data_IF_085442547700
#
_entry.id   IF_085442547700
#
_cell.length_a   1.000
_cell.length_b   1.000
_cell.length_c   1.000
_cell.angle_alpha   90.00
_cell.angle_beta   90.00
_cell.angle_gamma   90.00
#
_symmetry.space_group_name_H-M   'P 1'
#
loop_
_entity.id
_entity.type
_entity.pdbx_description
1 polymer ?
#
# COMPACT_ATOMS: atom_id res chain seq x y z
N UNK A 1 -14.35 26.86 -14.31
CA UNK A 1 -14.14 25.92 -13.24
C UNK A 1 -12.67 26.76 -12.28
N UNK A 2 -13.24 26.33 -11.16
CA UNK A 2 -12.33 27.88 -10.10
C UNK A 2 -10.71 26.80 -10.52
N UNK A 3 -9.36 27.67 -10.72
CA UNK A 3 -7.76 27.37 -11.09
C UNK A 3 -7.06 26.82 -9.83
N UNK A 4 -7.60 26.10 -9.37
CA UNK A 4 -6.86 25.37 -8.03
C UNK A 4 -6.35 23.87 -9.36
N UNK A 5 -5.08 23.61 -9.31
CA UNK A 5 -4.26 22.40 -9.70
C UNK A 5 -5.55 21.50 -8.63
N UNK A 6 -5.37 20.08 -9.28
CA UNK A 6 -5.73 19.42 -8.51
C UNK A 6 -4.56 18.86 -7.58
N UNK A 7 -5.29 18.29 -6.37
CA UNK A 7 -4.44 18.10 -4.90
C UNK A 7 -3.97 16.28 -5.85
N UNK A 8 -2.35 15.90 -5.70
CA UNK A 8 -1.90 15.34 -5.89
C UNK A 8 -1.48 14.23 -4.70
N UNK A 9 -2.28 12.90 -5.34
CA UNK A 9 -2.64 11.63 -4.13
C UNK A 9 -1.30 10.73 -4.53
N UNK A 10 -1.25 9.74 -3.27
CA UNK A 10 0.19 8.74 -3.70
C UNK A 10 -1.25 7.60 -2.76
N UNK A 11 -1.26 6.63 -3.63
CA UNK A 11 -2.22 6.06 -3.41
C UNK A 11 -1.69 4.40 -2.95
N UNK A 12 -1.34 4.22 -2.03
CA UNK A 12 -1.35 2.61 -1.45
C UNK A 12 -1.99 1.83 -1.34
N UNK A 13 -1.51 0.76 -2.06
CA UNK A 13 -2.37 -0.88 -1.88
C UNK A 13 -0.82 -1.82 -1.84
N UNK A 14 -1.31 -2.83 -1.33
CA UNK A 14 -0.59 -4.31 -1.06
C UNK A 14 -0.50 -5.00 -2.56
N UNK A 15 -1.58 -4.86 -3.46
CA UNK A 15 -2.18 -5.22 -4.42
C UNK A 15 -2.27 -4.25 -5.61
N UNK A 16 -2.15 -4.53 -6.79
CA UNK A 16 -2.43 -3.65 -7.98
C UNK A 16 -2.76 -5.06 -9.05
N UNK A 17 -3.78 -4.94 -9.96
CA UNK A 17 -4.49 -5.83 -10.65
C UNK A 17 -4.47 -4.89 -12.00
N UNK A 18 -3.52 -4.43 -12.21
CA UNK A 18 -2.97 -3.70 -13.83
C UNK A 18 -3.33 -5.21 -15.16
N UNK A 19 -2.53 -5.93 -15.03
CA UNK A 19 -2.52 -7.05 -16.03
C UNK A 19 -2.02 -8.49 -15.06
N UNK A 20 -2.59 -9.18 -15.58
CA UNK A 20 -3.14 -10.45 -15.19
C UNK A 20 -2.14 -12.00 -15.12
N UNK A 21 -1.08 -11.09 -15.90
CA UNK A 21 0.11 -12.11 -16.15
C UNK A 21 1.06 -11.54 -14.95
N UNK A 22 1.06 -10.34 -14.03
CA UNK A 22 1.85 -10.08 -13.29
C UNK A 22 1.13 -9.82 -11.98
N UNK A 23 2.43 -10.43 -11.06
CA UNK A 23 1.97 -11.41 -9.76
C UNK A 23 2.15 -9.76 -8.40
N UNK A 24 0.80 -8.84 -8.94
CA UNK A 24 0.86 -8.35 -7.82
C UNK A 24 -0.28 -8.17 -7.52
N UNK A 25 -1.34 -9.06 -7.83
CA UNK A 25 -2.50 -9.15 -6.74
C UNK A 25 -2.97 -10.74 -6.49
N UNK A 26 -4.08 -10.74 -5.84
CA UNK A 26 -5.05 -11.82 -5.79
C UNK A 26 -6.22 -11.72 -6.06
N UNK A 27 -6.86 -10.58 -5.77
CA UNK A 27 -8.10 -11.06 -5.58
C UNK A 27 -9.25 -8.89 -6.13
N UNK A 28 -10.08 -8.75 -5.35
CA UNK A 28 -10.98 -7.74 -5.79
C UNK A 28 -10.47 -6.67 -5.18
N UNK A 29 -9.43 -5.96 -3.98
CA UNK A 29 -8.74 -5.19 -3.53
C UNK A 29 -7.91 -5.04 -4.60
N UNK A 30 -6.86 -5.58 -5.09
CA UNK A 30 -6.05 -5.18 -6.38
C UNK A 30 -6.81 -4.78 -7.67
N UNK A 31 -7.66 -5.63 -7.78
CA UNK A 31 -8.83 -5.31 -9.24
C UNK A 31 -9.03 -3.74 -9.13
N UNK A 32 -9.40 -3.25 -7.47
CA UNK A 32 -9.91 -1.75 -7.38
C UNK A 32 -9.10 -1.19 -7.59
N UNK A 33 -7.76 -1.23 -6.74
CA UNK A 33 -6.32 -0.53 -7.26
C UNK A 33 -6.14 0.01 -8.62
N UNK A 34 -6.08 -1.32 -9.45
CA UNK A 34 -5.81 -1.10 -10.36
C UNK A 34 -6.85 -0.10 -11.55
N UNK A 35 -8.43 -0.39 -11.07
CA UNK A 35 -9.09 0.25 -11.73
C UNK A 35 -9.47 1.92 -11.41
N UNK A 36 -8.72 1.96 -10.30
CA UNK A 36 -8.67 3.25 -9.45
C UNK A 36 -7.68 3.89 -10.66
N UNK A 37 -6.78 3.61 -10.52
CA UNK A 37 -5.49 4.08 -11.31
C UNK A 37 -5.41 3.82 -12.76
N UNK A 38 -6.13 3.30 -13.56
CA UNK A 38 -7.15 3.61 -14.69
C UNK A 38 -7.93 4.70 -15.19
N UNK A 39 -9.07 4.33 -13.99
CA UNK A 39 -10.10 5.59 -14.37
C UNK A 39 -9.41 7.47 -13.79
N UNK A 40 -8.10 7.12 -13.06
CA UNK A 40 -7.36 8.38 -12.40
C UNK A 40 -6.46 8.77 -13.94
N UNK A 41 -5.89 7.93 -14.39
CA UNK A 41 -5.14 8.24 -16.05
C UNK A 41 -6.54 8.37 -16.87
N UNK A 42 -7.55 8.09 -17.44
CA UNK A 42 -8.58 8.08 -18.24
C UNK A 42 -8.68 9.71 -17.59
N UNK A 43 -8.40 10.36 -16.69
CA UNK A 43 -9.09 11.44 -16.08
C UNK A 43 -8.23 12.58 -15.93
N UNK A 44 -6.97 12.19 -16.15
CA UNK A 44 -5.42 13.05 -16.04
C UNK A 44 -5.73 13.76 -14.71
N UNK A 45 -6.04 12.57 -13.73
CA UNK A 45 -5.78 12.57 -12.26
C UNK A 45 -4.44 12.71 -11.92
N UNK A 46 -3.60 13.77 -11.16
CA UNK A 46 -2.45 13.31 -10.29
C UNK A 46 -2.53 12.43 -9.48
N UNK A 47 -2.04 10.87 -9.73
CA UNK A 47 -2.27 9.97 -8.51
C UNK A 47 -1.06 9.18 -9.29
N UNK A 48 -0.07 8.87 -8.08
CA UNK A 48 1.07 8.06 -7.97
C UNK A 48 0.84 6.48 -6.98
N UNK A 49 0.19 5.57 -8.06
CA UNK A 49 0.36 4.41 -6.63
C UNK A 49 1.65 3.45 -6.40
N UNK A 50 1.03 3.31 -5.14
CA UNK A 50 2.33 2.65 -4.56
C UNK A 50 2.49 1.31 -4.09
N UNK A 51 2.88 0.12 -4.59
CA UNK A 51 2.58 -1.31 -4.52
C UNK A 51 3.69 -1.94 -4.15
N UNK A 52 3.94 -3.51 -3.79
CA UNK A 52 4.62 -4.47 -3.85
C UNK A 52 4.78 -5.27 -5.45
N UNK A 53 5.85 -5.55 -5.54
CA UNK A 53 6.47 -6.65 -6.32
C UNK A 53 6.64 -7.73 -6.10
N UNK A 54 5.81 -8.79 -6.62
CA UNK A 54 6.27 -10.18 -5.64
C UNK A 54 6.36 -11.19 -6.87
N UNK A 55 7.24 -12.49 -6.26
CA UNK A 55 7.97 -13.56 -7.14
C UNK A 55 6.91 -14.23 -7.73
N UNK A 56 5.46 -14.36 -7.01
CA UNK A 56 4.46 -15.08 -7.50
C UNK A 56 5.03 -17.19 -7.46
N UNK A 57 5.14 -17.14 -6.46
CA UNK A 57 5.58 -18.44 -5.92
C UNK A 57 4.14 -19.53 -5.66
N UNK A 58 2.67 -18.94 -5.46
CA UNK A 58 1.72 -19.42 -5.55
C UNK A 58 0.38 -18.76 -6.31
N UNK A 59 0.74 -18.52 -7.48
CA UNK A 59 0.52 -17.72 -8.79
C UNK A 59 -0.49 -18.11 -10.05
N UNK A 60 0.06 -19.13 -10.07
CA UNK A 60 -0.94 -20.17 -10.85
C UNK A 60 -1.99 -20.92 -10.47
N UNK A 61 -2.76 -20.97 -10.62
CA UNK A 61 -3.79 -21.95 -10.35
C UNK A 61 -4.21 -22.95 -11.43
N UNK A 62 -3.65 -24.27 -11.00
CA UNK A 62 -4.11 -25.63 -12.04
C UNK A 62 -4.99 -26.57 -11.48
N UNK A 63 -6.17 -27.35 -12.32
CA UNK A 63 -6.88 -28.18 -11.97
C UNK A 63 -5.85 -29.30 -12.69
N UNK A 64 -5.78 -30.62 -11.52
CA UNK A 64 -4.93 -31.42 -11.79
C UNK A 64 -6.31 -32.64 -12.51
N UNK A 65 -5.69 -33.82 -13.31
CA UNK A 65 -6.62 -34.85 -13.43
C UNK A 65 -7.12 -35.54 -12.45
N UNK A 66 -6.96 -35.19 -11.37
CA UNK A 66 -8.40 -35.84 -9.91
C UNK A 66 -8.99 -35.13 -9.53
N UNK A 67 -9.22 -33.62 -10.29
CA UNK A 67 -10.19 -32.60 -10.09
C UNK A 67 -9.61 -31.53 -8.78
N UNK A 68 -8.40 -31.94 -8.52
CA UNK A 68 -7.69 -31.04 -7.00
C UNK A 68 -6.87 -29.91 -7.73
N UNK A 69 -7.29 -28.90 -7.09
CA UNK A 69 -6.13 -27.44 -7.02
C UNK A 69 -4.55 -28.02 -6.81
N UNK A 70 -4.18 -27.27 -7.51
CA UNK A 70 -3.07 -27.63 -7.40
C UNK A 70 -1.96 -26.10 -7.60
N UNK A 71 -1.04 -25.28 -7.35
CA UNK A 71 -0.31 -24.24 -7.21
C UNK A 71 1.05 -24.18 -8.26
N UNK A 72 1.53 -23.34 -9.14
CA UNK A 72 2.30 -23.42 -9.80
C UNK A 72 3.30 -21.88 -9.41
N UNK A 73 4.70 -21.88 -9.58
CA UNK A 73 5.16 -20.67 -9.69
C UNK A 73 5.30 -19.71 -10.93
N UNK A 74 5.15 -18.56 -10.86
CA UNK A 74 5.16 -17.60 -11.99
C UNK A 74 6.50 -18.10 -12.75
N UNK A 75 6.61 -18.04 -14.39
CA UNK A 75 7.77 -17.63 -14.53
C UNK A 75 7.98 -16.21 -14.94
N UNK A 76 7.63 -14.99 -14.02
CA UNK A 76 7.40 -13.64 -14.57
C UNK A 76 8.80 -13.24 -13.85
N UNK A 77 9.74 -13.01 -14.95
CA UNK A 77 10.37 -12.30 -14.84
C UNK A 77 10.28 -10.85 -14.87
N UNK A 78 10.91 -9.38 -14.30
CA UNK A 78 10.42 -8.28 -14.60
C UNK A 78 11.21 -7.86 -15.16
N UNK A 79 12.50 -8.33 -15.82
CA UNK A 79 13.17 -7.75 -17.03
C UNK A 79 12.50 -8.21 -18.28
N UNK A 80 11.91 -9.28 -18.50
CA UNK A 80 11.01 -9.70 -19.53
C UNK A 80 9.65 -9.16 -19.55
N UNK A 81 9.14 -8.35 -18.41
CA UNK A 81 7.65 -8.61 -18.51
C UNK A 81 7.65 -6.75 -19.06
N UNK A 82 8.55 -6.15 -19.28
CA UNK A 82 8.46 -4.66 -19.80
C UNK A 82 8.01 -3.79 -19.00
N UNK A 83 7.94 -4.10 -17.76
CA UNK A 83 8.36 -3.37 -16.49
C UNK A 83 9.73 -2.42 -16.92
N UNK A 84 9.59 -1.08 -16.42
CA UNK A 84 10.44 -0.28 -16.02
C UNK A 84 11.69 0.01 -15.03
N UNK A 85 12.29 -0.65 -14.94
CA UNK A 85 12.53 -0.74 -13.46
C UNK A 85 13.31 0.98 -13.39
N UNK A 86 13.41 1.78 -12.22
CA UNK A 86 13.23 3.06 -11.82
C UNK A 86 15.18 2.89 -11.72
N UNK A 87 14.89 3.95 -12.23
CA UNK A 87 16.92 4.39 -12.30
C UNK A 87 17.47 5.76 -11.89
N UNK A 88 18.56 5.79 -11.46
CA UNK A 88 19.42 7.16 -11.40
C UNK A 88 20.50 7.30 -11.76
N UNK A 89 21.05 7.84 -12.82
CA UNK A 89 22.36 8.08 -13.91
C UNK A 89 22.27 6.37 -14.43
N UNK A 90 20.95 6.05 -15.30
CA UNK A 90 21.44 4.42 -15.37
C UNK A 90 21.38 3.64 -14.83
N UNK A 91 21.92 3.70 -13.32
CA UNK A 91 21.67 2.53 -12.30
C UNK A 91 20.74 2.45 -11.70
N UNK A 92 20.09 0.84 -11.28
CA UNK A 92 18.75 0.31 -10.14
C UNK A 92 19.07 1.95 -9.09
N UNK A 93 17.71 2.33 -9.02
CA UNK A 93 18.04 2.83 -8.01
C UNK A 93 17.19 2.23 -6.77
N UNK A 94 18.14 2.86 -5.72
CA UNK A 94 17.93 2.21 -4.19
C UNK A 94 17.05 3.17 -3.37
N UNK A 95 16.03 2.76 -2.23
CA UNK A 95 15.83 3.62 -1.28
C UNK A 95 16.68 2.43 -0.07
N UNK A 96 17.09 2.88 1.25
CA UNK A 96 17.89 2.55 1.82
C UNK A 96 16.92 2.44 3.40
N UNK A 97 16.42 1.74 4.31
CA UNK A 97 15.51 1.72 5.40
C UNK A 97 16.58 1.06 6.42
N UNK A 98 16.51 1.15 7.71
CA UNK A 98 16.79 0.18 8.51
C UNK A 98 15.43 -0.24 9.12
N UNK A 99 15.41 -1.67 9.12
CA UNK A 99 14.43 -2.34 9.84
C UNK A 99 15.10 -3.49 10.27
N UNK A 100 14.86 -2.79 11.99
CA UNK A 100 15.43 -3.93 13.19
C UNK A 100 17.10 -4.08 13.17
N UNK A 101 17.48 -2.67 13.21
CA UNK A 101 18.90 -2.68 12.93
C UNK A 101 19.63 -3.34 12.13
N UNK A 102 18.84 -3.71 10.89
CA UNK A 102 19.47 -4.23 9.59
C UNK A 102 19.05 -3.10 8.21
N UNK A 103 20.62 -3.00 7.65
CA UNK A 103 19.48 -1.88 6.07
C UNK A 103 19.22 -2.69 5.12
N UNK A 104 18.16 -2.20 4.51
CA UNK A 104 17.41 -3.29 3.74
C UNK A 104 17.34 -2.44 2.17
N UNK A 105 17.96 -2.48 1.29
CA UNK A 105 17.65 -2.18 0.33
C UNK A 105 16.41 -2.23 -0.59
N UNK A 106 15.87 -1.63 -0.60
CA UNK A 106 14.33 -1.50 -1.20
C UNK A 106 14.63 -0.71 -3.28
N UNK A 107 14.43 -1.66 -4.23
CA UNK A 107 13.73 -1.09 -5.82
C UNK A 107 12.69 -1.35 -6.33
N UNK A 108 12.19 -0.25 -7.06
CA UNK A 108 11.34 -0.33 -7.90
C UNK A 108 11.34 -0.95 -9.16
N UNK A 109 10.50 -0.93 -9.51
CA UNK A 109 9.78 -0.88 -10.72
C UNK A 109 8.30 -0.23 -11.60
N UNK A 110 8.35 0.29 -12.61
CA UNK A 110 7.56 1.93 -13.01
C UNK A 110 6.37 1.15 -13.95
N UNK A 111 5.22 1.58 -13.57
CA UNK A 111 4.17 1.45 -15.15
C UNK A 111 3.56 2.59 -15.33
N UNK A 112 3.75 3.41 -16.47
CA UNK A 112 3.20 4.43 -16.65
C UNK A 112 1.65 4.15 -17.57
N UNK A 113 0.32 4.31 -16.15
CA UNK A 113 -1.01 3.92 -16.78
C UNK A 113 -1.38 5.65 -17.15
N UNK A 114 -1.29 6.58 -17.07
CA UNK A 114 -1.34 7.90 -17.51
C UNK A 114 0.12 9.20 -17.59
N UNK A 115 -0.82 10.12 -18.10
CA UNK A 115 0.82 11.04 -18.52
C UNK A 115 0.71 11.53 -16.73
N UNK A 116 -0.30 11.73 -16.12
CA UNK A 116 -0.16 12.20 -14.45
C UNK A 116 -0.21 11.48 -13.69
N UNK A 117 -0.44 9.58 -14.11
CA UNK A 117 -0.91 8.44 -13.51
C UNK A 117 0.27 7.05 -13.34
N UNK A 118 0.87 7.30 -12.42
CA UNK A 118 1.83 6.51 -12.30
C UNK A 118 2.34 4.97 -11.57
N UNK A 119 2.19 3.73 -11.66
CA UNK A 119 2.51 2.47 -10.32
C UNK A 119 3.99 2.28 -10.15
N UNK A 120 4.20 2.74 -9.06
CA UNK A 120 5.62 2.06 -8.63
C UNK A 120 5.48 0.80 -7.81
N UNK A 121 6.02 -0.68 -8.45
CA UNK A 121 6.20 -1.73 -7.49
C UNK A 121 7.37 -1.78 -6.96
N UNK A 122 7.69 -1.91 -5.65
CA UNK A 122 8.69 -1.80 -4.82
C UNK A 122 8.95 -3.23 -4.89
N UNK A 123 10.19 -3.94 -4.37
CA UNK A 123 10.55 -4.59 -4.30
C UNK A 123 11.94 -4.93 -2.85
N UNK A 124 12.50 -5.95 -2.12
CA UNK A 124 13.40 -6.19 -1.82
C UNK A 124 14.18 -7.43 -1.92
N UNK A 125 13.44 -8.32 -3.29
CA UNK A 125 14.31 -9.00 -3.96
C UNK A 125 15.80 -7.90 -4.66
N UNK A 126 16.85 -8.29 -3.85
CA UNK A 126 17.82 -8.06 -4.44
C UNK A 126 19.22 -8.76 -3.55
N UNK A 127 20.21 -8.79 -4.65
CA UNK A 127 21.42 -9.53 -3.81
C UNK A 127 21.94 -8.96 -2.97
N UNK A 128 21.41 -7.31 -2.45
CA UNK A 128 22.60 -6.67 -1.80
C UNK A 128 21.46 -7.16 -0.15
N UNK A 129 20.51 -7.49 -0.27
CA UNK A 129 19.74 -7.90 1.19
C UNK A 129 19.96 -9.52 1.30
N UNK A 130 19.78 -9.54 3.01
CA UNK A 130 19.51 -10.92 3.36
C UNK A 130 19.03 -12.03 2.46
N UNK A 131 18.46 -13.53 2.90
CA UNK A 131 17.86 -13.72 1.91
C UNK A 131 16.73 -14.02 2.29
N UNK A 132 16.25 -13.76 3.72
CA UNK A 132 15.24 -13.60 4.75
C UNK A 132 14.29 -12.40 4.01
N UNK A 133 15.49 -11.91 3.91
CA UNK A 133 14.17 -9.93 3.28
C UNK A 133 14.29 -10.30 1.77
N UNK A 134 14.85 -11.53 1.20
CA UNK A 134 14.57 -11.60 -0.18
C UNK A 134 13.07 -11.97 -0.26
N UNK A 135 13.35 -13.23 0.23
CA UNK A 135 11.63 -14.26 0.56
C UNK A 135 10.49 -13.49 0.93
N UNK A 136 10.54 -12.64 1.61
CA UNK A 136 9.25 -11.38 1.76
C UNK A 136 8.60 -11.53 0.40
N UNK A 137 9.66 -11.18 -0.67
CA UNK A 137 8.56 -10.82 -1.71
C UNK A 137 7.81 -12.30 -2.23
N UNK A 138 8.17 -13.39 -1.75
CA UNK A 138 7.89 -14.59 -2.72
C UNK A 138 6.21 -14.70 -3.26
N UNK A 139 5.56 -14.00 -2.23
CA UNK A 139 3.90 -14.43 -2.76
C UNK A 139 3.32 -12.75 -2.03
N UNK A 140 2.56 -12.66 -2.20
CA UNK A 140 1.35 -11.99 -1.35
C UNK A 140 0.31 -12.56 -0.33
N UNK A 141 0.24 -12.33 0.37
CA UNK A 141 -0.52 -12.85 1.87
C UNK A 141 0.09 -14.01 2.33
N UNK A 142 1.77 -14.06 2.16
CA UNK A 142 2.32 -15.45 2.68
C UNK A 142 3.06 -15.01 4.10
N UNK A 143 3.41 -15.81 4.59
CA UNK A 143 4.73 -15.95 5.38
C UNK A 143 3.94 -15.82 6.68
N UNK A 144 4.62 -15.78 7.80
CA UNK A 144 4.64 -16.17 9.00
C UNK A 144 4.01 -14.08 9.38
N UNK A 145 3.96 -13.98 10.92
CA UNK A 145 4.02 -12.30 11.19
C UNK A 145 5.15 -11.81 11.38
N UNK A 146 6.24 -11.76 11.07
CA UNK A 146 7.54 -11.56 11.11
C UNK A 146 7.56 -11.10 9.77
N UNK A 147 7.19 -12.21 8.71
CA UNK A 147 7.31 -11.95 7.21
C UNK A 147 6.32 -10.85 6.38
N UNK A 148 4.83 -10.89 7.71
CA UNK A 148 3.66 -9.97 6.34
C UNK A 148 4.15 -8.55 7.14
N UNK A 149 4.85 -8.33 8.13
CA UNK A 149 5.23 -6.94 8.99
C UNK A 149 6.17 -6.32 8.04
N UNK A 150 7.11 -7.14 7.60
CA UNK A 150 8.34 -6.76 6.59
C UNK A 150 7.77 -5.80 5.41
N UNK A 151 6.80 -6.99 4.86
CA UNK A 151 6.55 -6.81 3.81
C UNK A 151 5.35 -5.36 3.74
N UNK A 152 5.04 -4.94 5.03
CA UNK A 152 3.94 -3.69 5.30
C UNK A 152 5.13 -2.73 5.39
N UNK A 153 6.27 -2.95 5.94
CA UNK A 153 7.23 -1.79 6.20
C UNK A 153 8.29 -1.81 5.19
N UNK A 154 8.64 -2.22 4.21
CA UNK A 154 8.93 -2.23 2.82
C UNK A 154 7.76 -1.03 1.74
N UNK A 155 6.53 -1.47 1.96
CA UNK A 155 5.21 -0.66 1.22
C UNK A 155 5.35 0.51 1.87
N UNK A 156 5.21 0.93 2.93
CA UNK A 156 4.88 1.83 3.70
C UNK A 156 5.86 2.97 3.88
N UNK A 157 6.93 2.22 4.67
CA UNK A 157 8.67 3.38 4.63
C UNK A 157 9.15 3.28 3.55
N UNK A 158 9.37 2.16 2.44
CA UNK A 158 9.86 2.11 1.36
C UNK A 158 9.14 3.12 0.13
N UNK A 159 7.71 2.70 0.37
CA UNK A 159 6.87 3.76 -1.10
C UNK A 159 7.23 5.11 -0.47
N UNK A 160 7.22 5.66 0.49
CA UNK A 160 7.13 7.39 1.55
C UNK A 160 8.73 7.61 0.93
N UNK A 161 9.59 7.01 1.38
CA UNK A 161 11.14 7.05 0.76
C UNK A 161 11.44 7.58 -0.70
N UNK A 162 10.38 6.39 -1.28
CA UNK A 162 10.70 6.56 -2.83
C UNK A 162 10.11 7.42 -3.61
N UNK A 163 9.01 8.66 -3.23
CA UNK A 163 8.27 9.42 -3.20
C UNK A 163 9.10 10.45 -3.14
N UNK A 164 10.07 10.48 -1.72
CA UNK A 164 10.70 11.78 -1.76
C UNK A 164 12.02 11.64 -2.64
N UNK A 165 12.95 10.50 -2.96
CA UNK A 165 13.86 10.43 -3.66
C UNK A 165 13.62 10.68 -5.35
N UNK A 166 11.92 10.19 -5.46
CA UNK A 166 11.50 10.99 -6.93
C UNK A 166 10.86 12.32 -7.08
N UNK A 167 11.70 13.03 -5.98
CA UNK A 167 10.43 14.17 -6.16
C UNK A 167 9.22 14.13 -6.54
N UNK A 168 8.26 12.91 -6.08
CA UNK A 168 7.14 13.79 -6.82
C UNK A 168 6.56 14.12 -5.12
N UNK A 169 5.66 15.03 -5.55
CA UNK A 169 4.50 15.68 -4.99
C UNK A 169 3.63 14.89 -4.38
N UNK A 170 3.29 15.52 -3.32
CA UNK A 170 2.08 13.89 -2.79
C UNK A 170 1.24 15.35 -1.67
N UNK A 171 0.31 15.51 -2.16
CA UNK A 171 -0.95 16.07 -1.40
C UNK A 171 -1.41 15.32 0.05
N UNK A 172 -1.98 14.61 -0.84
CA UNK A 172 -2.61 13.04 0.14
C UNK A 172 -1.89 11.83 0.01
N UNK A 173 -2.02 10.77 0.80
CA UNK A 173 -1.42 9.64 1.45
C UNK A 173 -2.89 8.86 1.22
N UNK A 174 -3.36 7.69 0.61
CA UNK A 174 -4.65 6.99 0.22
C UNK A 174 -3.96 5.85 0.65
N UNK A 175 -4.49 5.20 1.59
CA UNK A 175 -4.09 3.99 2.31
C UNK A 175 -5.29 2.90 2.15
N UNK A 176 -5.19 1.96 0.99
CA UNK A 176 -6.38 0.83 0.40
C UNK A 176 -6.42 -0.48 1.48
N UNK A 177 -6.48 -0.23 2.44
CA UNK A 177 -6.76 -0.91 3.76
C UNK A 177 -5.77 -1.16 4.26
N UNK A 178 -5.06 -1.52 5.59
CA UNK A 178 -4.82 -1.29 6.29
C UNK A 178 -2.82 -1.36 6.31
N UNK A 179 -2.39 -2.19 5.48
CA UNK A 179 -1.19 -2.94 5.37
C UNK A 179 -0.34 -2.07 4.66
N UNK A 180 -0.57 -0.77 4.41
CA UNK A 180 0.51 0.65 3.76
C UNK A 180 0.89 1.28 5.27
N UNK A 181 -0.11 1.32 6.79
CA UNK A 181 0.10 1.74 8.04
C UNK A 181 1.35 2.42 8.18
N UNK A 182 2.39 1.52 8.04
CA UNK A 182 3.93 2.09 8.40
C UNK A 182 4.59 2.85 7.88
N UNK A 183 3.61 3.52 6.98
CA UNK A 183 4.04 4.64 5.80
C UNK A 183 4.19 6.07 6.89
N UNK A 184 3.04 6.30 7.82
CA UNK A 184 2.89 7.19 8.60
C UNK A 184 4.13 7.11 9.84
N UNK A 185 5.06 6.55 9.54
CA UNK A 185 6.43 6.53 10.76
C UNK A 185 7.35 7.26 9.58
N UNK A 186 7.41 7.13 8.67
CA UNK A 186 8.47 7.96 7.44
C UNK A 186 7.64 9.02 7.05
N UNK A 187 6.54 9.73 7.17
CA UNK A 187 5.77 10.75 6.79
C UNK A 187 6.38 11.70 8.02
N UNK A 188 6.36 11.21 9.27
CA UNK A 188 6.33 11.96 10.56
C UNK A 188 8.08 12.23 10.65
N UNK A 189 8.68 11.39 10.44
CA UNK A 189 10.46 11.42 10.15
C UNK A 189 10.48 12.56 8.85
N UNK A 190 9.99 12.55 7.97
CA UNK A 190 10.37 13.40 7.25
C UNK A 190 9.36 14.82 7.22
N UNK A 191 8.40 14.97 8.06
CA UNK A 191 8.33 16.59 8.84
C UNK A 191 8.72 16.76 9.58
N UNK A 192 9.67 15.75 10.62
CA UNK A 192 10.19 16.38 11.61
C UNK A 192 11.44 16.78 10.93
N UNK A 193 12.05 16.31 10.24
CA UNK A 193 13.19 16.79 9.57
C UNK A 193 12.98 18.11 8.91
N UNK A 194 12.34 18.07 7.87
CA UNK A 194 12.03 19.65 6.89
C UNK A 194 11.49 20.35 7.24
N UNK A 195 10.51 20.11 8.39
CA UNK A 195 10.09 21.82 8.85
C UNK A 195 10.36 21.98 10.02
N UNK A 196 11.49 21.23 10.61
CA UNK A 196 11.51 21.36 12.17
C UNK A 196 10.38 21.15 13.26
N UNK A 197 9.55 20.21 13.06
CA UNK A 197 8.18 20.32 14.00
C UNK A 197 8.63 19.46 15.18
N UNK A 198 8.26 19.09 15.98
CA UNK A 198 7.89 18.68 17.29
C UNK A 198 7.46 17.02 16.66
N UNK A 199 7.38 15.91 17.64
CA UNK A 199 7.16 15.03 16.99
C UNK A 199 5.49 15.07 17.34
N UNK A 200 5.16 15.63 17.74
CA UNK A 200 3.68 15.99 18.13
C UNK A 200 2.77 16.79 17.37
N UNK A 201 3.62 17.86 16.64
CA UNK A 201 2.97 18.66 15.47
C UNK A 201 3.07 17.85 14.22
N UNK A 202 4.58 17.14 13.65
CA UNK A 202 4.34 15.88 13.05
C UNK A 202 3.43 15.45 12.83
N UNK A 203 3.22 14.77 14.13
CA UNK A 203 1.63 13.83 13.53
C UNK A 203 0.41 14.32 13.76
N UNK A 204 0.08 15.40 14.07
CA UNK A 204 -0.48 15.69 13.93
C UNK A 204 -0.93 16.30 12.06
N UNK A 205 0.42 16.82 11.56
CA UNK A 205 0.08 16.74 10.32
C UNK A 205 0.36 15.90 9.58
N UNK A 206 0.71 14.89 9.83
CA UNK A 206 1.00 13.61 9.09
C UNK A 206 -0.52 13.02 8.66
N UNK A 207 -1.34 13.16 9.86
CA UNK A 207 -2.76 12.63 10.03
C UNK A 207 -4.16 13.64 9.07
N UNK A 208 -3.65 14.42 9.29
CA UNK A 208 -4.44 15.66 8.24
C UNK A 208 -3.87 15.28 6.40
N UNK A 209 -3.01 14.03 6.32
CA UNK A 209 -2.68 14.20 4.90
C UNK A 209 -2.90 12.90 4.74
N UNK A 210 -2.85 11.66 5.59
CA UNK A 210 -3.36 10.41 5.55
C UNK A 210 -5.29 10.16 5.29
N UNK A 211 -5.69 9.53 4.53
CA UNK A 211 -7.24 9.17 4.09
C UNK A 211 -6.85 7.35 4.39
N UNK A 212 -7.86 6.59 5.18
CA UNK A 212 -7.99 5.22 5.04
C UNK A 212 -8.97 4.60 4.21
N UNK A 213 -9.11 3.64 3.84
CA UNK A 213 -10.43 2.99 3.02
C UNK A 213 -10.43 1.62 3.67
N UNK A 214 -11.34 1.21 5.02
CA UNK A 214 -11.64 -0.18 5.29
C UNK A 214 -12.43 -1.06 4.05
N UNK A 215 -11.70 -2.36 3.37
CA UNK A 215 -12.68 -3.18 3.43
C UNK A 215 -13.07 -4.46 3.81
N UNK A 216 -12.82 -4.31 5.30
CA UNK A 216 -13.06 -5.08 6.02
C UNK A 216 -13.83 -5.22 7.47
N UNK A 217 -14.51 -5.94 7.21
CA UNK A 217 -15.82 -6.07 8.68
C UNK A 217 -15.28 -7.13 9.60
N UNK A 218 -14.90 -8.42 9.20
CA UNK A 218 -14.47 -9.58 9.73
C UNK A 218 -13.32 -9.02 10.38
N UNK A 219 -13.51 -10.21 11.84
CA UNK A 219 -12.11 -10.11 12.55
C UNK A 219 -10.79 -10.46 12.14
N UNK A 220 -11.56 -12.27 10.98
CA UNK A 220 -9.80 -12.93 10.42
C UNK A 220 -9.25 -11.79 9.61
N UNK A 221 -9.97 -10.98 9.42
CA UNK A 221 -8.99 -10.05 8.20
C UNK A 221 -8.84 -8.86 8.43
N UNK A 222 -8.93 -8.40 10.12
CA UNK A 222 -8.06 -7.39 10.67
C UNK A 222 -7.08 -8.27 11.46
N UNK A 223 -5.96 -7.83 10.49
CA UNK A 223 -4.70 -8.36 10.93
C UNK A 223 -4.33 -7.89 12.14
N UNK A 224 -3.45 -8.15 13.18
CA UNK A 224 -3.08 -8.04 14.63
C UNK A 224 -1.60 -8.86 14.99
N UNK A 225 -0.92 -7.68 15.36
CA UNK A 225 0.32 -8.73 15.56
C UNK A 225 0.79 -8.32 17.47
N UNK A 226 1.61 -9.15 17.64
CA UNK A 226 1.96 -8.66 18.96
C UNK A 226 2.78 -7.47 19.25
N UNK A 227 2.76 -7.03 20.23
CA UNK A 227 3.13 -5.40 19.83
C UNK A 227 4.44 -5.29 20.31
N UNK A 228 5.06 -6.09 21.05
CA UNK A 228 6.81 -6.48 21.00
C UNK A 228 7.45 -6.53 19.63
N UNK A 229 6.39 -7.57 18.44
CA UNK A 229 6.95 -7.68 17.17
C UNK A 229 7.00 -6.10 16.48
N UNK A 230 6.06 -5.78 16.54
CA UNK A 230 5.65 -3.76 15.73
C UNK A 230 6.93 -3.09 16.75
N UNK A 231 7.12 -3.47 17.83
CA UNK A 231 8.13 -2.45 18.66
C UNK A 231 9.23 -2.63 18.27
N UNK A 232 9.78 -4.01 18.11
CA UNK A 232 11.11 -4.47 17.52
C UNK A 232 11.32 -3.48 16.37
N UNK A 233 10.50 -3.12 15.39
CA UNK A 233 10.61 -2.48 14.34
C UNK A 233 10.55 -0.95 14.35
N UNK A 234 9.99 -0.81 14.94
CA UNK A 234 9.39 0.90 15.74
C UNK A 234 10.67 1.39 16.34
N UNK A 235 11.36 0.66 16.99
CA UNK A 235 12.38 1.40 17.72
C UNK A 235 13.68 1.58 17.38
N UNK A 236 14.17 1.38 16.21
CA UNK A 236 15.31 1.82 15.29
C UNK A 236 14.91 2.99 14.33
N UNK A 237 13.44 3.04 13.98
CA UNK A 237 12.86 4.31 13.72
C UNK A 237 12.45 5.69 14.74
N UNK A 238 12.33 5.31 15.98
CA UNK A 238 12.09 6.14 17.26
C UNK A 238 13.24 6.49 17.44
N UNK A 239 14.21 5.56 17.70
CA UNK A 239 15.96 6.43 17.77
C UNK A 239 16.44 7.03 17.08
N UNK A 240 16.00 7.02 15.48
CA UNK A 240 16.12 8.10 14.49
C UNK A 240 15.31 9.67 14.93
N UNK A 241 14.51 9.75 15.48
CA UNK A 241 13.28 10.58 15.80
C UNK A 241 13.86 11.05 17.30
N UNK A 242 14.41 10.54 17.78
CA UNK A 242 14.77 11.12 19.41
C UNK A 242 13.42 10.54 20.15
N UNK A 243 12.56 9.60 20.05
CA UNK A 243 11.65 9.90 20.86
C UNK A 243 11.21 8.09 21.58
N UNK A 244 10.43 7.98 22.15
CA UNK A 244 10.12 6.47 22.31
C UNK A 244 9.46 5.75 21.41
N UNK A 245 9.82 4.87 21.00
CA UNK A 245 8.71 3.83 20.01
C UNK A 245 7.56 3.65 20.61
N UNK A 246 6.91 3.52 21.65
CA UNK A 246 5.66 3.51 22.17
C UNK A 246 4.48 4.84 22.03
N UNK A 247 5.67 5.69 21.35
CA UNK A 247 4.88 6.87 20.94
C UNK A 247 4.12 6.58 19.46
N UNK A 248 5.16 6.19 18.15
CA UNK A 248 4.91 5.37 17.24
C UNK A 248 4.16 4.55 17.04
N UNK A 249 3.53 3.80 17.76
CA UNK A 249 2.43 2.49 18.15
C UNK A 249 1.44 2.65 19.05
N UNK A 250 1.36 3.19 19.38
CA UNK A 250 0.26 3.37 20.85
C UNK A 250 -1.12 3.62 20.19
N UNK A 251 -1.14 4.51 19.02
CA UNK A 251 -2.59 4.45 18.55
C UNK A 251 -2.82 2.88 17.56
N UNK A 252 -1.87 2.17 18.10
CA UNK A 252 -2.81 0.53 17.45
C UNK A 252 -2.84 -0.29 18.44
N UNK A 253 -2.06 -0.27 19.87
CA UNK A 253 -2.46 -1.00 20.89
C UNK A 253 -4.18 -1.05 21.29
N UNK A 254 -4.22 -2.71 21.33
CA UNK A 254 -5.08 -3.05 22.05
C UNK A 254 -5.51 -3.03 23.18
N UNK A 255 -7.13 -2.95 23.95
CA UNK A 255 -7.44 -2.95 25.26
C UNK A 255 -5.99 -3.87 26.26
N UNK A 256 -5.65 -4.89 25.88
CA UNK A 256 -4.68 -5.60 26.45
C UNK A 256 -3.58 -5.25 26.45
N UNK A 257 -2.77 -4.35 25.34
CA UNK A 257 -1.67 -4.03 25.14
C UNK A 257 -0.79 -4.73 24.64
N UNK A 258 -0.89 -6.13 24.63
CA UNK A 258 -0.58 -7.62 24.27
C UNK A 258 -0.54 -7.29 22.32
N UNK A 259 -1.65 -7.10 22.27
CA UNK A 259 -1.95 -6.70 20.45
C UNK A 259 -1.60 -5.17 19.60
N UNK A 260 -1.03 -5.44 18.80
CA UNK A 260 -0.79 -4.41 17.98
C UNK A 260 -2.44 -5.00 16.58
N UNK A 261 -3.44 -3.63 16.62
CA UNK A 261 -4.27 -4.08 15.31
C UNK A 261 -4.53 -3.40 14.27
N UNK A 262 -3.73 -3.71 12.96
CA UNK A 262 -3.42 -3.12 12.00
C UNK A 262 -4.98 -1.77 11.48
N UNK A 263 -5.76 -2.35 11.43
CA UNK A 263 -7.20 -1.52 11.16
C UNK A 263 -7.48 -0.34 12.49
N UNK A 264 -7.18 -0.81 13.40
CA UNK A 264 -7.57 0.30 14.81
C UNK A 264 -5.74 1.30 14.49
N UNK A 265 -4.76 1.13 14.15
CA UNK A 265 -3.97 1.73 14.09
C UNK A 265 -4.12 2.91 12.57
N UNK A 266 -4.08 2.40 11.60
CA UNK A 266 -4.83 2.93 10.15
C UNK A 266 -5.88 3.71 10.64
N UNK A 267 -6.74 3.66 11.27
CA UNK A 267 -7.87 4.49 11.56
C UNK A 267 -7.69 5.86 12.80
N UNK A 268 -6.80 5.24 13.76
CA UNK A 268 -6.23 6.01 14.85
C UNK A 268 -5.58 7.38 13.72
N UNK A 269 -4.46 7.05 12.72
CA UNK A 269 -3.57 7.49 11.94
C UNK A 269 -4.05 8.46 10.67
N UNK A 270 -5.31 8.36 10.65
CA UNK A 270 -6.33 8.62 9.49
C UNK A 270 -7.21 10.29 10.17
N UNK A 271 -7.01 11.15 8.95
CA UNK A 271 -7.87 12.58 9.12
C UNK A 271 -9.46 11.98 8.68
N UNK A 272 -9.56 10.74 7.47
CA UNK A 272 -10.90 10.39 6.49
C UNK A 272 -10.57 9.18 6.67
N UNK A 273 -11.68 8.65 7.03
CA UNK A 273 -12.40 6.97 6.73
C UNK A 273 -13.37 6.64 5.98
N UNK A 274 -13.03 5.70 5.00
CA UNK A 274 -14.10 5.43 4.30
C UNK A 274 -13.87 3.98 3.93
N UNK A 275 -15.55 3.51 3.85
CA UNK A 275 -16.34 2.59 3.71
C UNK A 275 -16.50 2.17 2.16
N UNK A 276 -16.52 0.65 1.52
CA UNK A 276 -16.84 0.72 0.27
C UNK A 276 -17.84 0.74 -0.39
N UNK A 277 -19.28 0.97 0.57
CA UNK A 277 -20.53 0.79 0.04
C UNK A 277 -21.27 1.85 0.92
N UNK A 278 -22.41 2.05 1.15
CA UNK A 278 -23.65 2.10 1.80
C UNK A 278 -23.68 1.49 2.65
N UNK A 279 -23.64 0.24 3.16
CA UNK A 279 -24.49 -0.91 4.10
C UNK A 279 -22.93 -1.00 4.55
N UNK A 280 -22.27 -1.08 3.52
CA UNK A 280 -20.49 -1.71 4.59
C UNK A 280 -20.16 -0.07 5.34
N UNK A 281 -20.76 1.15 5.22
CA UNK A 281 -20.27 1.98 5.67
C UNK A 281 -21.36 2.13 7.15
N UNK A 282 -22.29 1.77 7.46
CA UNK A 282 -23.68 1.47 7.65
C UNK A 282 -23.35 0.05 8.78
N UNK A 283 -22.18 -0.47 8.56
CA UNK A 283 -21.82 -1.70 9.66
C UNK A 283 -20.64 -1.09 10.36
N UNK A 284 -19.64 -0.64 9.43
CA UNK A 284 -18.54 -0.41 10.17
C UNK A 284 -18.73 0.85 11.01
N UNK A 285 -20.04 1.44 10.96
CA UNK A 285 -20.32 2.50 11.72
C UNK A 285 -21.20 1.86 13.20
N UNK A 286 -21.48 1.02 13.05
CA UNK A 286 -22.03 -0.02 14.24
C UNK A 286 -21.14 -0.91 14.51
N UNK A 287 -19.88 -1.11 14.29
CA UNK A 287 -18.65 -1.65 14.61
C UNK A 287 -17.51 -1.03 15.52
N UNK A 288 -17.10 0.20 14.94
CA UNK A 288 -16.45 1.33 15.46
C UNK A 288 -17.48 2.70 15.47
N UNK A 289 -17.99 3.09 16.09
CA UNK A 289 -18.85 4.00 16.74
C UNK A 289 -18.16 4.98 17.05
N UNK A 290 -17.32 4.98 17.75
CA UNK A 290 -16.46 6.55 17.45
C UNK A 290 -15.88 6.89 16.40
N UNK A 291 -15.91 6.46 14.78
CA UNK A 291 -15.18 6.90 13.94
C UNK A 291 -16.49 7.70 12.95
N UNK A 292 -15.87 8.44 12.01
CA UNK A 292 -16.93 9.28 11.47
C UNK A 292 -16.78 8.47 10.31
N UNK A 293 -17.20 7.67 9.40
CA UNK A 293 -17.52 6.89 8.22
C UNK A 293 -17.81 7.89 6.98
N UNK A 294 -17.16 7.63 5.98
CA UNK A 294 -17.58 7.88 4.92
C UNK A 294 -18.39 6.72 3.67
N UNK A 295 -19.05 6.77 3.24
CA UNK A 295 -19.50 5.16 2.13
C UNK A 295 -19.13 6.42 0.75
N UNK A 296 -17.94 5.28 0.04
CA UNK A 296 -17.79 5.69 -1.33
C UNK A 296 -17.78 4.09 -2.12
N UNK A 297 -19.31 4.39 -2.15
CA UNK A 297 -19.40 2.81 -3.50
C UNK A 297 -17.81 2.73 -4.20
N UNK A 298 -17.54 1.20 -4.17
CA UNK A 298 -17.02 0.72 -5.07
C UNK A 298 -17.07 0.75 -6.63
N UNK A 299 -16.69 1.03 -7.76
CA UNK A 299 -16.14 0.92 -8.72
C UNK A 299 -15.58 0.36 -10.08
N UNK A 300 -16.09 -0.19 -11.03
CA UNK A 300 -14.53 -0.40 -12.39
C UNK A 300 -14.63 0.48 -13.24
N UNK A 301 -13.08 0.04 -13.66
CA UNK A 301 -13.02 0.96 -15.11
C UNK A 301 -14.13 0.41 -15.83
N UNK A 302 -14.60 0.94 -16.38
CA UNK A 302 -15.62 0.54 -17.45
C UNK A 302 -14.81 -0.19 -18.86
N UNK A 303 -13.91 0.63 -19.19
CA UNK A 303 -13.30 0.28 -20.72
C UNK A 303 -12.29 -1.29 -20.41
N UNK A 304 -12.35 -1.48 -19.14
CA UNK A 304 -11.22 -2.59 -19.00
C UNK A 304 -12.51 -3.69 -18.86
N UNK A 305 -14.30 -3.33 -18.75
CA UNK A 305 -14.96 -4.45 -18.18
C UNK A 305 -15.83 -4.58 -18.99
N UNK A 306 -16.42 -3.04 -20.31
CA UNK A 306 -16.93 -3.63 -21.39
C UNK A 306 -16.71 -3.55 -23.03
N UNK A 307 -16.52 -4.56 -23.40
CA UNK A 307 -16.37 -4.90 -25.24
C UNK A 307 -16.62 -3.18 -25.35
N UNK A 308 -16.00 -2.89 -26.51
CA UNK A 308 -15.67 -1.46 -27.11
C UNK A 308 -17.21 -1.11 -27.95
N UNK A 309 -17.25 -2.27 -28.56
CA UNK A 309 -18.66 -2.65 -29.09
C UNK A 309 -20.18 -2.02 -28.45
N UNK A 310 -19.88 -2.24 -26.83
CA UNK A 310 -21.15 -2.12 -26.35
C UNK A 310 -21.04 -0.87 -25.77
N UNK A 311 -19.65 -0.14 -25.83
CA UNK A 311 -19.67 1.65 -25.23
C UNK A 311 -20.42 2.37 -25.88
N UNK A 312 -21.19 2.36 -27.20
CA UNK A 312 -21.80 3.04 -27.76
C UNK A 312 -23.52 3.57 -26.98
N UNK A 313 -22.98 4.21 -26.28
CA UNK A 313 -25.05 5.01 -25.73
C UNK A 313 -25.80 4.85 -26.62
N UNK A 314 -25.66 4.55 -27.75
CA UNK A 314 -27.00 3.99 -29.15
C UNK A 314 -27.31 2.98 -28.86
N UNK A 315 -26.42 1.90 -28.23
CA UNK A 315 -27.03 0.78 -28.89
C UNK A 315 -28.14 0.56 -27.60
N UNK A 316 -27.79 1.13 -26.67
CA UNK A 316 -28.46 1.05 -25.17
C UNK A 316 -30.24 1.24 -25.15
N UNK A 317 -30.94 1.69 -26.45
CA UNK A 317 -32.37 2.20 -26.38
C UNK A 317 -32.84 0.98 -27.18
#
# INVERSE_FOLDING_TARGET
MSGKSPKSVAYFCAEFGIDSNTPTYAGGLGILAGDTLKEAADRDYPMTGIGLLYQGKMFIQRINQDGWQTEEVSLYDPASACLRRVTQGGKPMYVVANFGGQEIYITSYQIRVGDHTNLYLLTSDSHKNPDDWRSIMSADYWGDPETQIRQQLVLGIGGVKLLEKLKIKTDYYHFNEGRPCFAVWEIISQLMSNSKLSFEEALVEAKEKIIYTNHTLLKSGNLQYSTDLVKKYAESFAQSMNINSDQLISAGKLEDQSQFGITQYSMNISSKITAVSKIHGELCQKQWPAVKWSAITNGVHLPSWQNTHFRDPNLSN
#
